data_IF_847793953033
#
_entry.id   IF_847793953033
#
_cell.length_a   1.000
_cell.length_b   1.000
_cell.length_c   1.000
_cell.angle_alpha   90.00
_cell.angle_beta   90.00
_cell.angle_gamma   90.00
#
_symmetry.space_group_name_H-M   'P 1'
#
loop_
_entity.id
_entity.type
_entity.pdbx_description
1 polymer ?
#
# COMPACT_ATOMS: atom_id res chain seq x y z
N UNK A 1 -15.81 -14.76 -5.62
CA UNK A 1 -17.17 -15.79 -6.23
C UNK A 1 -16.63 -16.14 -7.34
N UNK A 2 -17.23 -16.60 -8.08
CA UNK A 2 -17.28 -18.03 -9.47
C UNK A 2 -16.58 -16.34 -10.50
N UNK A 3 -15.73 -16.98 -11.27
CA UNK A 3 -15.49 -15.77 -12.26
C UNK A 3 -16.20 -15.36 -13.08
N UNK A 4 -16.22 -14.30 -13.79
CA UNK A 4 -17.64 -13.97 -14.68
C UNK A 4 -17.04 -14.60 -15.88
N UNK A 5 -18.13 -14.85 -16.66
CA UNK A 5 -17.84 -15.31 -18.60
C UNK A 5 -16.69 -14.27 -19.23
N UNK A 6 -16.22 -14.98 -20.15
CA UNK A 6 -15.45 -14.40 -20.81
C UNK A 6 -16.42 -13.41 -22.19
N UNK A 7 -17.48 -13.74 -22.29
CA UNK A 7 -18.31 -12.92 -22.99
C UNK A 7 -19.56 -11.91 -21.87
N UNK A 8 -19.17 -11.69 -20.76
CA UNK A 8 -19.48 -10.78 -20.01
C UNK A 8 -19.51 -9.13 -20.51
N UNK A 9 -20.67 -8.25 -19.94
CA UNK A 9 -20.40 -6.89 -20.66
C UNK A 9 -19.35 -6.10 -19.42
N UNK A 10 -19.16 -5.21 -20.08
CA UNK A 10 -18.46 -3.92 -19.15
C UNK A 10 -19.01 -4.09 -17.77
N UNK A 11 -20.42 -3.76 -18.32
CA UNK A 11 -21.06 -3.29 -16.92
C UNK A 11 -20.77 -4.33 -16.05
N UNK A 12 -21.27 -5.54 -16.17
CA UNK A 12 -21.04 -6.77 -15.37
C UNK A 12 -20.10 -7.18 -14.72
N UNK A 13 -19.11 -7.06 -15.21
CA UNK A 13 -17.70 -6.91 -14.69
C UNK A 13 -17.47 -6.13 -13.80
N UNK A 14 -17.83 -4.66 -14.68
CA UNK A 14 -17.62 -3.80 -12.88
C UNK A 14 -18.47 -4.32 -11.75
N UNK A 15 -19.63 -4.53 -11.44
CA UNK A 15 -20.77 -5.07 -11.13
C UNK A 15 -19.31 -6.01 -9.82
N UNK A 16 -19.32 -7.32 -10.26
CA UNK A 16 -18.48 -7.97 -9.95
C UNK A 16 -17.17 -7.45 -9.50
N UNK A 17 -16.53 -6.72 -9.45
CA UNK A 17 -15.23 -6.27 -9.03
C UNK A 17 -15.62 -5.63 -7.71
N UNK A 18 -16.73 -5.17 -8.02
CA UNK A 18 -17.37 -4.02 -6.64
C UNK A 18 -17.75 -4.92 -5.76
N UNK A 19 -18.51 -6.13 -6.17
CA UNK A 19 -18.76 -6.94 -5.19
C UNK A 19 -17.65 -8.18 -4.24
N UNK A 20 -16.93 -8.42 -5.66
CA UNK A 20 -15.74 -9.22 -4.41
C UNK A 20 -14.82 -7.89 -4.09
N UNK A 21 -14.57 -6.92 -3.96
CA UNK A 21 -13.73 -5.79 -3.27
C UNK A 21 -13.34 -6.27 -2.01
N UNK A 22 -14.73 -6.28 -0.87
CA UNK A 22 -13.81 -6.94 0.28
C UNK A 22 -12.98 -8.12 0.35
N UNK A 23 -13.03 -9.52 -0.71
CA UNK A 23 -11.94 -10.63 -0.84
C UNK A 23 -10.40 -9.57 -1.28
N UNK A 24 -10.39 -8.57 -1.49
CA UNK A 24 -9.14 -7.97 -2.07
C UNK A 24 -7.90 -8.65 -1.51
N UNK A 25 -7.66 -8.22 -0.23
CA UNK A 25 -6.60 -8.88 0.64
C UNK A 25 -6.61 -10.41 0.58
N UNK A 26 -7.80 -10.93 0.41
CA UNK A 26 -7.43 -12.48 0.24
C UNK A 26 -6.70 -12.85 -0.59
N UNK A 27 -7.07 -12.24 -2.01
CA UNK A 27 -6.95 -11.97 -3.39
C UNK A 27 -5.44 -12.14 -3.60
N UNK A 28 -5.29 -11.13 -2.81
CA UNK A 28 -3.70 -11.17 -2.92
C UNK A 28 -2.77 -11.97 -2.41
N UNK A 29 -3.47 -11.86 -1.17
CA UNK A 29 -2.25 -13.09 -0.55
C UNK A 29 -2.20 -14.44 -1.30
N UNK A 30 -3.56 -15.04 -1.86
CA UNK A 30 -3.28 -16.06 -2.39
C UNK A 30 -2.58 -16.28 -3.95
N UNK A 31 -2.41 -14.96 -4.47
CA UNK A 31 -1.45 -14.83 -5.75
C UNK A 31 0.16 -15.04 -5.43
N UNK A 32 0.24 -14.10 -4.59
CA UNK A 32 1.46 -14.02 -3.85
C UNK A 32 2.54 -15.14 -3.37
N UNK A 33 1.37 -16.15 -3.21
CA UNK A 33 1.50 -17.61 -2.38
C UNK A 33 1.66 -18.65 -3.40
N UNK A 34 0.78 -18.26 -4.39
CA UNK A 34 0.73 -19.55 -5.31
C UNK A 34 1.76 -19.00 -6.40
N UNK A 35 2.25 -17.77 -6.83
CA UNK A 35 3.50 -17.70 -7.44
C UNK A 35 4.69 -17.76 -6.63
N UNK A 36 4.92 -17.46 -5.43
CA UNK A 36 6.24 -18.34 -4.59
C UNK A 36 6.25 -19.56 -4.51
N UNK A 37 5.09 -20.66 -4.67
CA UNK A 37 5.28 -22.39 -4.49
C UNK A 37 6.02 -22.24 -5.41
N UNK A 38 5.81 -21.65 -6.63
CA UNK A 38 6.49 -21.90 -8.14
C UNK A 38 7.63 -21.44 -8.30
N UNK A 39 8.35 -20.82 -7.69
CA UNK A 39 9.50 -19.54 -7.25
C UNK A 39 10.27 -20.92 -6.65
N UNK A 40 9.97 -21.28 -5.75
CA UNK A 40 10.56 -22.71 -4.47
C UNK A 40 10.98 -23.48 -5.49
N UNK A 41 9.86 -24.18 -6.42
CA UNK A 41 10.08 -25.41 -6.82
C UNK A 41 11.27 -25.12 -7.85
N UNK A 42 11.99 -24.21 -8.45
CA UNK A 42 13.07 -23.77 -9.19
C UNK A 42 14.73 -23.13 -8.78
N UNK A 43 14.49 -22.86 -7.53
CA UNK A 43 15.56 -22.22 -6.84
C UNK A 43 15.76 -22.91 -5.23
N UNK A 44 17.29 -23.58 -5.41
CA UNK A 44 17.83 -23.40 -4.51
C UNK A 44 18.02 -22.48 -2.75
N UNK A 45 17.99 -21.27 -3.20
CA UNK A 45 18.20 -20.14 -2.58
C UNK A 45 16.56 -19.52 -1.91
N UNK A 46 16.28 -20.23 -0.80
CA UNK A 46 15.39 -19.73 -0.12
C UNK A 46 15.53 -18.11 1.01
N UNK A 47 16.49 -17.93 0.73
CA UNK A 47 16.90 -16.73 1.98
C UNK A 47 17.20 -15.61 1.01
N UNK A 48 16.98 -15.11 0.11
CA UNK A 48 17.15 -13.64 -1.11
C UNK A 48 15.45 -13.49 -1.32
N UNK A 49 14.65 -13.29 -0.22
CA UNK A 49 13.36 -13.34 -0.17
C UNK A 49 13.01 -11.48 -0.65
N UNK A 50 12.47 -10.68 -1.64
CA UNK A 50 11.87 -9.54 -1.32
C UNK A 50 10.84 -9.47 -0.51
N UNK A 51 10.55 -8.70 0.48
CA UNK A 51 9.55 -8.68 1.67
C UNK A 51 8.29 -8.65 0.83
N UNK A 52 7.60 -10.00 0.20
CA UNK A 52 6.55 -10.24 -0.63
C UNK A 52 5.16 -9.69 0.35
N UNK A 53 4.89 -9.06 1.01
CA UNK A 53 4.04 -8.21 1.88
C UNK A 53 4.27 -7.07 2.28
N UNK A 54 5.79 -6.32 2.09
CA UNK A 54 6.18 -5.23 2.72
C UNK A 54 6.03 -4.54 3.86
N UNK A 55 5.17 -5.66 4.78
CA UNK A 55 4.75 -5.41 6.46
C UNK A 55 5.83 -6.21 7.22
N UNK A 56 6.98 -5.16 7.46
CA UNK A 56 8.35 -6.09 7.96
C UNK A 56 7.50 -5.94 9.47
N UNK A 57 8.41 -6.89 9.77
CA UNK A 57 8.27 -7.18 11.52
C UNK A 57 8.97 -6.34 12.22
N UNK A 58 8.68 -5.29 12.91
CA UNK A 58 9.12 -4.29 13.71
C UNK A 58 9.68 -5.18 15.15
N UNK A 59 10.97 -4.91 15.84
CA UNK A 59 11.25 -4.78 16.77
C UNK A 59 12.04 -3.78 17.38
N UNK A 60 11.06 -3.18 18.59
CA UNK A 60 11.63 -1.78 19.21
C UNK A 60 12.21 -2.54 20.52
N UNK A 61 13.21 -1.93 21.20
CA UNK A 61 13.91 -2.46 22.39
C UNK A 61 14.95 -1.33 23.33
N UNK A 62 14.24 -0.47 23.91
CA UNK A 62 14.41 0.54 24.45
C UNK A 62 14.31 1.76 23.31
N UNK A 63 15.35 2.73 23.03
CA UNK A 63 15.68 3.82 21.49
C UNK A 63 16.07 2.67 20.41
N UNK A 64 16.01 1.65 20.26
CA UNK A 64 16.64 1.05 19.48
C UNK A 64 15.39 0.08 18.24
N UNK A 65 15.60 0.50 17.35
CA UNK A 65 14.84 -0.43 16.88
C UNK A 65 15.34 -1.21 15.45
N UNK A 66 14.70 -2.48 15.26
CA UNK A 66 15.09 -3.10 13.45
C UNK A 66 14.02 -3.59 12.85
N UNK A 67 13.78 -3.80 11.78
CA UNK A 67 12.95 -4.12 10.82
C UNK A 67 13.31 -5.12 10.11
N UNK A 68 12.37 -6.21 10.01
CA UNK A 68 12.95 -7.67 9.53
C UNK A 68 11.77 -7.82 8.39
N UNK A 69 12.33 -9.09 7.67
CA UNK A 69 10.96 -9.59 6.70
C UNK A 69 9.92 -10.69 7.96
N UNK A 70 8.39 -11.07 7.43
CA UNK A 70 7.93 -11.75 8.08
C UNK A 70 8.13 -13.31 8.41
N UNK A 71 9.55 -13.42 6.98
CA UNK A 71 9.84 -14.78 6.66
C UNK A 71 10.78 -15.10 7.84
N UNK A 72 11.99 -14.18 8.30
CA UNK A 72 12.67 -14.04 9.12
C UNK A 72 12.34 -14.33 10.60
N UNK A 73 12.50 -15.94 10.81
CA UNK A 73 12.82 -16.92 12.21
C UNK A 73 13.33 -16.94 13.39
N UNK A 74 14.77 -16.15 12.65
CA UNK A 74 15.35 -15.74 13.85
C UNK A 74 16.43 -14.38 13.44
N UNK A 75 16.60 -13.53 14.17
CA UNK A 75 17.15 -12.36 14.01
C UNK A 75 17.07 -11.34 15.43
N UNK A 76 18.11 -10.58 15.35
CA UNK A 76 18.68 -10.19 16.66
C UNK A 76 18.49 -8.29 16.60
N UNK A 77 18.26 -7.70 17.42
CA UNK A 77 17.94 -6.08 17.26
C UNK A 77 19.26 -5.79 17.25
N UNK A 78 19.51 -4.15 16.79
CA UNK A 78 19.98 -3.13 17.20
C UNK A 78 20.37 -3.20 18.44
N UNK A 79 21.74 -2.76 18.86
CA UNK A 79 22.48 -2.65 20.33
C UNK A 79 21.73 -1.54 21.33
N UNK A 80 20.66 -1.94 22.11
CA UNK A 80 20.43 -1.04 23.19
C UNK A 80 21.12 -0.60 24.04
N UNK A 81 20.66 -0.04 24.68
CA UNK A 81 21.39 0.66 26.24
C UNK A 81 19.99 1.07 27.20
N UNK A 82 20.21 0.03 28.19
CA UNK A 82 19.40 0.03 29.29
C UNK A 82 19.35 1.20 29.79
N UNK A 83 18.21 2.12 30.07
CA UNK A 83 17.78 3.51 30.56
C UNK A 83 18.27 3.47 32.26
N UNK A 84 18.46 4.44 32.34
CA UNK A 84 18.63 5.29 33.62
C UNK A 84 17.36 4.54 34.76
N UNK A 85 16.09 4.08 34.45
CA UNK A 85 15.06 3.37 35.42
C UNK A 85 15.27 1.53 35.80
N UNK A 86 16.71 1.32 34.73
CA UNK A 86 16.77 -0.10 35.08
C UNK A 86 15.82 -1.27 34.05
N UNK A 87 14.87 -0.12 34.11
CA UNK A 87 14.01 -1.28 32.60
C UNK A 87 14.30 -1.22 31.47
N UNK A 88 14.09 -2.59 30.47
CA UNK A 88 14.13 -2.34 29.28
C UNK A 88 12.79 -3.09 28.53
N UNK A 89 12.47 -2.26 27.80
CA UNK A 89 11.39 -2.07 27.21
C UNK A 89 11.44 -2.85 26.33
N UNK A 90 10.72 -3.52 25.29
CA UNK A 90 10.77 -4.78 24.51
C UNK A 90 9.11 -4.74 23.79
N UNK A 91 8.91 -4.33 22.25
CA UNK A 91 7.69 -4.11 21.59
C UNK A 91 8.21 -4.88 20.16
N UNK A 92 7.12 -5.48 19.98
CA UNK A 92 7.09 -6.54 18.82
C UNK A 92 5.70 -6.41 18.05
N UNK A 93 5.65 -5.38 16.68
CA UNK A 93 4.27 -5.47 16.13
C UNK A 93 5.15 -5.25 14.15
N UNK A 94 3.47 -5.48 13.55
CA UNK A 94 3.84 -5.06 11.99
C UNK A 94 3.96 -3.49 11.82
N UNK A 95 5.54 -3.85 10.91
CA UNK A 95 5.10 -1.99 9.98
C UNK A 95 3.85 -1.86 9.29
N UNK A 96 2.68 -1.38 9.76
CA UNK A 96 1.20 -1.17 9.16
C UNK A 96 1.00 0.40 9.24
N UNK A 97 -0.18 0.93 8.93
CA UNK A 97 -0.57 1.99 9.71
C UNK A 97 -1.26 1.82 10.28
N UNK A 98 -1.58 0.51 10.76
CA UNK A 98 -2.11 0.08 11.88
C UNK A 98 -1.19 -0.10 13.26
N UNK A 99 -1.85 -0.13 14.28
CA UNK A 99 -0.98 -0.55 15.21
C UNK A 99 -1.76 -2.45 15.32
N UNK A 100 -0.66 -2.86 14.96
CA UNK A 100 -0.88 -4.77 14.52
C UNK A 100 0.00 -5.33 15.59
N UNK A 101 -0.35 -6.00 17.19
CA UNK A 101 0.90 -6.26 17.93
C UNK A 101 1.33 -7.94 17.41
N UNK A 102 2.77 -8.22 17.58
CA UNK A 102 3.16 -9.62 17.30
C UNK A 102 3.34 -10.28 18.52
N UNK A 103 1.85 -10.48 19.19
CA UNK A 103 2.20 -11.23 20.76
C UNK A 103 2.60 -12.76 20.97
N UNK A 104 3.30 -13.10 21.93
CA UNK A 104 3.27 -14.14 22.41
C UNK A 104 4.43 -15.13 21.24
N UNK A 105 5.71 -13.95 20.98
CA UNK A 105 6.79 -14.61 20.43
C UNK A 105 7.65 -14.13 21.88
N UNK A 106 8.42 -15.79 21.42
CA UNK A 106 10.00 -15.45 22.37
C UNK A 106 10.81 -14.90 22.37
N UNK A 107 11.70 -14.10 23.25
CA UNK A 107 12.48 -13.43 22.99
C UNK A 107 13.49 -13.65 23.96
N UNK A 108 15.10 -13.73 23.70
CA UNK A 108 16.36 -13.45 24.13
C UNK A 108 16.60 -12.25 24.69
N UNK A 109 17.06 -12.24 25.53
CA UNK A 109 17.99 -10.97 25.86
C UNK A 109 19.02 -11.19 26.10
N UNK A 110 19.91 -10.43 25.43
CA UNK A 110 21.59 -10.69 25.69
C UNK A 110 22.22 -9.47 26.30
N UNK A 111 23.16 -10.06 27.57
CA UNK A 111 23.94 -8.66 28.38
C UNK A 111 25.06 -8.72 27.58
N UNK A 112 25.65 -7.76 26.44
CA UNK A 112 27.30 -7.81 26.12
C UNK A 112 28.15 -7.48 26.97
N UNK A 113 27.84 -6.64 28.14
CA UNK A 113 28.86 -6.62 29.02
C UNK A 113 29.16 -7.68 29.81
N UNK A 114 28.53 -8.71 30.13
CA UNK A 114 28.45 -9.77 31.15
C UNK A 114 28.55 -11.02 30.15
N UNK A 115 27.94 -11.12 29.35
CA UNK A 115 27.82 -12.21 28.40
C UNK A 115 26.06 -13.38 28.86
N UNK A 116 25.65 -12.06 30.12
CA UNK A 116 24.22 -13.02 30.33
C UNK A 116 23.64 -13.12 29.61
N UNK A 117 22.08 -14.07 29.94
CA UNK A 117 21.18 -14.63 29.00
C UNK A 117 20.02 -14.73 29.31
N UNK A 118 18.67 -13.82 28.95
CA UNK A 118 17.61 -14.34 29.53
C UNK A 118 16.10 -14.14 28.65
N UNK A 119 15.91 -15.75 28.51
CA UNK A 119 14.69 -15.67 27.69
C UNK A 119 13.42 -15.13 28.54
N UNK A 120 12.12 -13.82 27.66
CA UNK A 120 11.06 -13.46 27.75
C UNK A 120 10.34 -13.81 26.78
N UNK A 121 9.11 -13.87 27.35
CA UNK A 121 8.12 -13.99 26.57
C UNK A 121 6.80 -12.63 26.56
N UNK A 122 7.17 -12.50 25.17
CA UNK A 122 6.09 -11.34 24.78
C UNK A 122 4.70 -11.22 25.35
N UNK A 123 3.68 -10.65 25.89
CA UNK A 123 2.30 -10.76 25.73
C UNK A 123 1.35 -11.20 24.94
N UNK A 124 0.50 -11.26 24.71
CA UNK A 124 -0.83 -11.23 23.61
C UNK A 124 -0.77 -9.43 22.84
N UNK A 125 0.22 -8.63 23.45
CA UNK A 125 -0.22 -7.11 22.64
C UNK A 125 1.59 -6.90 21.94
N UNK A 126 2.65 -7.62 22.26
CA UNK A 126 3.98 -7.91 21.70
C UNK A 126 4.71 -7.41 22.60
N UNK A 127 4.57 -6.82 24.18
CA UNK A 127 5.19 -6.05 25.13
C UNK A 127 5.69 -6.45 25.82
N UNK A 128 7.01 -6.56 26.53
CA UNK A 128 8.12 -7.59 27.52
C UNK A 128 8.51 -6.39 27.90
N UNK A 129 9.13 -6.48 29.43
CA UNK A 129 9.91 -5.87 30.12
C UNK A 129 11.10 -6.48 30.67
N UNK A 130 12.72 -6.66 30.58
CA UNK A 130 13.64 -6.93 31.18
C UNK A 130 14.24 -5.94 32.22
N UNK A 131 14.16 -6.81 33.13
CA UNK A 131 15.15 -5.82 34.53
C UNK A 131 16.68 -5.99 33.84
N UNK A 132 17.36 -4.35 33.78
CA UNK A 132 18.59 -4.27 33.23
C UNK A 132 19.72 -3.19 34.01
N UNK A 133 21.16 -3.40 34.06
CA UNK A 133 21.44 -2.49 34.97
C UNK A 133 21.76 -1.06 33.54
N UNK A 134 21.78 -0.25 34.39
CA UNK A 134 21.64 0.97 33.90
C UNK A 134 22.74 1.14 33.17
N UNK A 135 22.65 1.93 31.73
CA UNK A 135 23.99 1.97 31.38
C UNK A 135 24.50 1.02 30.42
N UNK A 136 24.24 -0.20 30.96
CA UNK A 136 24.78 -1.54 30.16
C UNK A 136 23.71 -1.67 29.11
N UNK A 137 24.72 -2.39 28.20
CA UNK A 137 24.47 -2.76 26.29
C UNK A 137 23.94 -4.21 26.37
N UNK A 138 22.57 -4.36 25.64
CA UNK A 138 21.84 -5.19 25.81
C UNK A 138 21.58 -5.50 23.99
N UNK A 139 21.04 -6.56 24.17
CA UNK A 139 20.74 -7.39 22.51
C UNK A 139 19.72 -8.01 22.59
N UNK A 140 18.39 -8.14 21.65
CA UNK A 140 17.06 -8.97 21.43
C UNK A 140 17.16 -9.88 20.57
N UNK A 141 17.36 -10.93 21.02
CA UNK A 141 17.38 -12.13 20.04
C UNK A 141 15.87 -12.78 19.45
N UNK A 142 15.22 -12.73 18.85
CA UNK A 142 13.55 -12.87 18.47
C UNK A 142 13.66 -14.58 18.20
N UNK A 143 13.29 -15.23 18.35
CA UNK A 143 13.09 -17.21 18.05
C UNK A 143 11.72 -17.39 17.81
N UNK A 144 11.24 -17.37 16.57
CA UNK A 144 10.06 -17.93 16.20
C UNK A 144 9.32 -16.67 15.16
N UNK A 145 9.26 -17.94 13.88
CA UNK A 145 8.24 -16.93 12.71
C UNK A 145 6.90 -16.78 12.82
N UNK A 146 6.09 -15.60 11.77
CA UNK A 146 4.60 -14.98 12.20
C UNK A 146 3.47 -16.49 12.17
N UNK A 147 2.62 -16.60 12.99
CA UNK A 147 1.77 -17.73 12.82
C UNK A 147 0.66 -16.82 11.84
N UNK A 148 0.12 -17.89 10.97
CA UNK A 148 -1.21 -18.15 10.40
C UNK A 148 -2.15 -16.88 10.66
N UNK A 149 -2.56 -17.01 12.17
CA UNK A 149 -3.34 -15.95 12.80
C UNK A 149 -3.31 -14.97 13.28
N UNK A 150 -2.13 -14.40 13.21
CA UNK A 150 -1.34 -13.45 13.16
C UNK A 150 -1.33 -12.24 11.78
N UNK A 151 -1.11 -13.34 11.10
CA UNK A 151 -1.19 -12.77 9.54
C UNK A 151 -2.74 -12.54 9.46
N UNK A 152 -3.86 -13.20 9.82
CA UNK A 152 -5.06 -13.25 9.91
C UNK A 152 -5.50 -12.09 10.20
N UNK A 153 -5.40 -11.60 11.50
CA UNK A 153 -5.25 -10.58 12.47
C UNK A 153 -4.87 -8.94 12.01
N UNK A 154 -3.47 -9.05 11.34
CA UNK A 154 -3.25 -8.37 10.53
C UNK A 154 -4.11 -7.42 8.89
N UNK A 155 -4.57 -8.83 8.18
CA UNK A 155 -5.64 -8.34 7.36
C UNK A 155 -7.00 -7.85 7.88
N UNK A 156 -6.80 -8.56 9.06
CA UNK A 156 -8.75 -7.95 9.37
C UNK A 156 -8.64 -6.40 9.87
N UNK A 157 -7.44 -5.36 10.39
CA UNK A 157 -7.26 -4.48 10.59
C UNK A 157 -7.33 -3.39 9.82
N UNK A 158 -7.46 -4.19 8.39
CA UNK A 158 -7.59 -3.24 6.98
C UNK A 158 -9.59 -3.65 6.53
N UNK A 159 -10.21 -3.96 7.51
CA UNK A 159 -11.55 -4.57 7.10
C UNK A 159 -12.06 -3.04 7.05
N UNK A 160 -12.01 -2.17 7.77
CA UNK A 160 -12.45 -0.76 8.45
C UNK A 160 -11.99 0.39 6.58
N UNK A 161 -11.01 0.00 6.34
CA UNK A 161 -10.29 0.83 4.91
C UNK A 161 -11.51 0.13 3.95
N UNK A 162 -11.11 -1.21 3.88
CA UNK A 162 -12.19 -2.38 2.82
C UNK A 162 -13.25 -1.88 2.90
N UNK A 163 -14.21 -1.27 3.73
CA UNK A 163 -15.56 -1.69 3.37
C UNK A 163 -15.73 -0.28 3.15
N UNK A 164 -15.11 0.89 3.40
CA UNK A 164 -14.94 2.32 3.32
C UNK A 164 -14.82 2.62 2.14
N UNK A 165 -13.56 2.08 1.26
CA UNK A 165 -13.28 1.84 -0.22
C UNK A 165 -14.34 1.16 -0.75
N UNK A 166 -14.87 0.36 -0.40
CA UNK A 166 -15.84 -0.36 -1.24
C UNK A 166 -17.32 0.73 -1.38
N UNK A 167 -17.56 1.52 -0.05
CA UNK A 167 -19.05 2.09 -0.38
C UNK A 167 -18.47 3.12 -1.23
N UNK A 168 -17.55 3.94 -0.92
CA UNK A 168 -17.09 4.84 -1.77
C UNK A 168 -17.04 4.47 -3.42
N UNK A 169 -16.45 3.52 -3.98
CA UNK A 169 -16.21 2.99 -5.44
C UNK A 169 -18.33 2.39 -5.50
N UNK A 170 -18.50 1.99 -4.66
CA UNK A 170 -19.64 2.29 -4.71
C UNK A 170 -20.84 3.09 -4.84
N UNK A 171 -20.58 4.12 -4.25
CA UNK A 171 -21.21 5.71 -4.58
C UNK A 171 -21.05 6.36 -5.92
N UNK A 172 -19.60 6.06 -6.51
CA UNK A 172 -19.14 6.46 -7.56
C UNK A 172 -19.77 5.76 -8.98
N UNK A 173 -19.68 4.66 -8.40
CA UNK A 173 -20.33 3.97 -9.36
C UNK A 173 -21.87 3.98 -9.92
N UNK A 174 -22.93 4.66 -8.81
CA UNK A 174 -23.99 4.75 -9.09
C UNK A 174 -24.03 6.47 -9.87
N UNK A 175 -23.62 6.88 -9.80
CA UNK A 175 -23.16 8.06 -10.56
C UNK A 175 -22.47 7.95 -12.18
N UNK A 176 -22.11 6.86 -12.25
CA UNK A 176 -21.37 6.71 -13.92
C UNK A 176 -22.51 5.67 -14.21
N UNK A 177 -23.32 4.44 -13.81
CA UNK A 177 -23.90 3.98 -14.58
C UNK A 177 -25.04 3.88 -15.06
N UNK A 178 -26.02 4.68 -15.16
CA UNK A 178 -26.78 5.53 -15.80
C UNK A 178 -25.83 6.48 -17.57
N UNK A 179 -24.54 6.52 -17.34
CA UNK A 179 -24.05 7.09 -18.60
C UNK A 179 -23.61 6.06 -19.33
N UNK A 180 -22.91 5.08 -18.54
CA UNK A 180 -22.57 3.71 -19.23
C UNK A 180 -23.92 2.97 -20.26
N UNK A 181 -24.92 3.18 -19.76
CA UNK A 181 -26.12 2.47 -20.33
C UNK A 181 -26.63 3.05 -21.37
N UNK A 182 -26.46 4.43 -21.36
CA UNK A 182 -26.12 5.50 -22.36
C UNK A 182 -25.71 5.21 -23.97
N UNK A 183 -24.30 4.70 -23.04
CA UNK A 183 -22.85 4.67 -24.08
C UNK A 183 -23.35 2.90 -24.81
N UNK A 184 -24.16 2.22 -24.46
CA UNK A 184 -23.79 0.79 -24.35
C UNK A 184 -23.59 0.18 -26.06
N UNK A 185 -23.64 1.18 -26.62
CA UNK A 185 -23.89 1.19 -28.22
C UNK A 185 -22.34 0.72 -28.81
N UNK A 186 -21.34 1.26 -28.50
CA UNK A 186 -19.84 0.93 -28.81
C UNK A 186 -19.15 -0.58 -28.74
N UNK A 187 -19.55 -1.38 -29.46
CA UNK A 187 -18.98 -2.60 -29.24
C UNK A 187 -16.68 -2.87 -28.71
N UNK A 188 -17.04 -2.92 -27.56
CA UNK A 188 -15.81 -3.08 -26.47
C UNK A 188 -15.86 -4.43 -26.99
N UNK A 189 -14.77 -5.02 -28.11
CA UNK A 189 -14.62 -6.05 -28.30
C UNK A 189 -13.60 -6.72 -27.07
N UNK A 190 -14.07 -8.23 -26.81
CA UNK A 190 -13.67 -9.20 -26.27
C UNK A 190 -12.29 -9.99 -26.30
N UNK A 191 -11.01 -9.24 -26.24
CA UNK A 191 -9.86 -9.50 -26.83
C UNK A 191 -9.20 -10.42 -25.35
N UNK A 192 -8.98 -11.64 -25.45
CA UNK A 192 -8.33 -12.30 -24.43
C UNK A 192 -7.05 -11.98 -24.89
N UNK A 193 -6.24 -11.61 -24.31
CA UNK A 193 -4.69 -11.67 -24.25
C UNK A 193 -3.91 -12.06 -22.98
N UNK A 194 -2.73 -12.42 -23.28
CA UNK A 194 -2.08 -13.40 -22.28
C UNK A 194 -0.49 -12.99 -22.23
N UNK A 195 -0.11 -12.15 -20.98
CA UNK A 195 1.30 -11.84 -20.02
C UNK A 195 0.76 -12.12 -18.37
N UNK A 196 1.63 -12.36 -17.66
CA UNK A 196 1.23 -12.71 -16.02
C UNK A 196 1.70 -11.57 -15.21
N UNK A 197 1.60 -12.03 -13.79
CA UNK A 197 1.86 -11.08 -12.77
C UNK A 197 2.91 -9.87 -12.57
N UNK A 198 3.92 -10.32 -14.04
CA UNK A 198 4.89 -8.77 -14.76
C UNK A 198 4.37 -7.26 -14.81
N UNK A 199 3.40 -7.04 -14.76
CA UNK A 199 2.82 -6.34 -15.08
C UNK A 199 2.04 -5.65 -13.74
N UNK A 200 2.06 -6.21 -12.93
CA UNK A 200 1.90 -5.97 -11.45
C UNK A 200 3.17 -5.51 -10.50
N UNK A 201 4.32 -6.56 -11.00
CA UNK A 201 5.17 -5.72 -10.25
C UNK A 201 6.00 -5.08 -11.02
N UNK A 202 6.07 -4.32 -12.13
CA UNK A 202 6.33 -3.44 -12.62
C UNK A 202 5.46 -1.96 -11.92
N UNK A 203 4.48 -2.14 -11.52
CA UNK A 203 3.85 -1.06 -10.04
C UNK A 203 4.20 -1.26 -8.79
N UNK A 204 5.05 -2.61 -8.60
CA UNK A 204 5.30 -2.58 -7.06
C UNK A 204 7.01 -1.92 -7.52
N UNK A 205 7.52 -2.36 -8.46
CA UNK A 205 9.16 -1.61 -8.71
C UNK A 205 8.71 0.05 -8.53
N UNK A 206 7.68 0.30 -8.98
CA UNK A 206 6.70 1.64 -8.96
C UNK A 206 6.43 2.40 -7.95
N UNK A 207 6.22 1.51 -6.66
CA UNK A 207 6.46 1.60 -5.36
C UNK A 207 7.79 2.04 -4.90
N UNK A 208 8.61 1.23 -4.73
CA UNK A 208 10.13 1.33 -4.61
C UNK A 208 9.94 3.23 -5.23
N UNK A 209 9.61 3.46 -6.27
CA UNK A 209 9.95 5.14 -6.64
C UNK A 209 8.93 6.13 -5.22
N UNK A 210 7.89 5.84 -5.07
CA UNK A 210 7.38 6.78 -4.15
C UNK A 210 8.14 6.54 -2.90
N UNK A 211 8.78 5.57 -2.14
CA UNK A 211 9.38 5.80 -1.31
C UNK A 211 10.69 6.54 -1.60
N UNK A 212 11.48 6.41 -2.56
CA UNK A 212 12.22 7.32 -2.88
C UNK A 212 12.09 9.19 -3.60
N UNK A 213 11.03 9.51 -3.71
CA UNK A 213 10.46 10.40 -3.77
C UNK A 213 10.12 10.92 -2.64
N UNK A 214 9.91 9.91 -1.49
CA UNK A 214 9.95 10.87 0.13
C UNK A 214 11.24 10.88 0.42
N UNK A 215 12.47 9.97 0.85
CA UNK A 215 13.31 9.65 0.99
C UNK A 215 14.33 10.70 0.41
N UNK A 216 14.30 11.04 -0.84
CA UNK A 216 14.98 12.18 -1.25
C UNK A 216 14.14 12.95 -2.63
N UNK A 217 13.26 13.92 -1.87
CA UNK A 217 12.25 14.25 -2.86
C UNK A 217 13.19 15.78 -3.85
N UNK A 218 14.36 15.99 -3.19
CA UNK A 218 15.47 16.84 -4.12
C UNK A 218 16.12 16.12 -5.77
N UNK A 219 15.77 14.78 -5.21
CA UNK A 219 16.12 14.20 -6.54
C UNK A 219 15.04 14.01 -7.87
N UNK A 220 14.22 14.19 -7.22
CA UNK A 220 12.85 14.27 -8.06
C UNK A 220 12.31 15.45 -8.84
N UNK A 221 12.67 16.40 -8.66
CA UNK A 221 12.50 17.61 -9.00
C UNK A 221 11.96 17.99 -10.50
N UNK A 222 11.84 17.58 -11.44
CA UNK A 222 11.88 17.09 -12.78
C UNK A 222 10.30 16.25 -13.22
N UNK A 223 9.44 15.40 -11.72
CA UNK A 223 8.55 14.90 -11.59
C UNK A 223 7.91 15.65 -10.43
N UNK A 224 8.29 16.58 -9.29
CA UNK A 224 7.33 17.21 -8.64
C UNK A 224 7.61 18.57 -8.50
N UNK A 225 7.89 19.42 -10.08
CA UNK A 225 8.53 21.04 -9.86
C UNK A 225 8.84 21.16 -8.66
N UNK A 226 7.76 22.17 -8.55
CA UNK A 226 8.11 23.43 -7.21
C UNK A 226 7.48 22.41 -5.72
N UNK A 227 6.71 21.25 -6.17
CA UNK A 227 6.61 20.44 -4.88
C UNK A 227 7.74 19.90 -3.74
N UNK A 228 9.16 19.55 -4.90
CA UNK A 228 10.11 18.79 -4.32
C UNK A 228 10.95 19.69 -3.15
N UNK A 229 10.65 20.87 -3.62
CA UNK A 229 11.54 21.79 -2.04
C UNK A 229 10.26 21.95 -1.03
N UNK A 230 9.52 21.85 -1.41
CA UNK A 230 7.89 21.93 0.01
C UNK A 230 8.39 20.88 0.82
N UNK A 231 8.57 19.35 -0.12
CA UNK A 231 8.86 18.24 0.70
C UNK A 231 10.16 18.10 0.99
N UNK A 232 10.78 18.91 0.31
CA UNK A 232 12.39 18.91 1.51
C UNK A 232 12.37 19.74 2.68
N UNK A 233 11.59 20.61 2.74
CA UNK A 233 11.43 21.02 4.07
C UNK A 233 10.60 21.24 4.89
N UNK A 234 9.19 19.94 4.64
CA UNK A 234 8.60 19.26 5.71
C UNK A 234 9.40 18.57 6.46
N UNK A 235 10.13 17.68 5.31
CA UNK A 235 11.02 16.78 5.87
C UNK A 235 12.16 17.07 7.30
N UNK A 236 12.42 18.61 7.26
CA UNK A 236 12.80 19.21 8.28
C UNK A 236 12.22 20.08 9.59
N UNK A 237 10.92 20.25 8.83
CA UNK A 237 9.79 21.06 9.45
C UNK A 237 8.79 20.14 10.61
N UNK A 238 8.62 19.25 10.34
CA UNK A 238 7.63 18.55 10.41
C UNK A 238 7.91 16.84 10.09
N UNK A 239 9.05 16.17 11.08
CA UNK A 239 9.52 14.76 10.46
C UNK A 239 8.29 14.15 10.94
N UNK A 240 7.65 14.01 11.97
CA UNK A 240 6.37 13.11 12.08
C UNK A 240 5.57 12.81 11.09
N UNK A 241 5.71 13.75 10.15
CA UNK A 241 4.39 14.27 9.19
C UNK A 241 5.13 12.66 7.65
N UNK A 242 6.29 13.10 7.69
CA UNK A 242 7.37 12.66 6.79
C UNK A 242 7.13 11.02 7.10
N UNK A 243 7.41 10.42 8.26
CA UNK A 243 7.10 9.28 8.82
C UNK A 243 5.62 8.83 8.51
N UNK A 244 4.86 9.29 8.44
CA UNK A 244 3.25 8.95 8.19
C UNK A 244 3.39 8.36 7.01
N UNK A 245 3.76 9.49 5.80
CA UNK A 245 3.63 9.31 4.31
C UNK A 245 4.64 8.25 4.20
N UNK A 246 5.89 8.15 4.38
CA UNK A 246 6.79 7.04 4.83
C UNK A 246 6.27 5.67 4.97
N UNK A 247 5.62 5.60 6.47
CA UNK A 247 5.05 4.59 6.70
C UNK A 247 3.39 4.07 5.84
N UNK A 248 2.96 4.77 5.32
CA UNK A 248 1.72 4.74 4.58
C UNK A 248 3.05 4.16 2.88
N UNK A 249 4.20 4.57 2.32
CA UNK A 249 4.44 4.07 1.21
C UNK A 249 5.21 2.58 1.37
N UNK A 250 5.36 2.14 2.76
CA UNK A 250 5.67 0.92 3.37
C UNK A 250 4.41 0.13 3.61
N UNK A 251 3.36 0.25 4.19
CA UNK A 251 2.10 -0.39 4.15
C UNK A 251 1.48 -1.09 2.53
N UNK A 252 2.19 -2.17 1.73
CA UNK A 252 1.75 -2.80 1.10
C UNK A 252 0.19 -3.23 0.91
N UNK A 253 -0.15 -3.57 2.22
CA UNK A 253 -1.77 -3.79 2.02
C UNK A 253 -2.36 -2.48 1.84
N UNK A 254 -2.46 -1.67 2.73
CA UNK A 254 -3.14 0.17 1.85
C UNK A 254 -2.94 0.33 0.52
N UNK A 255 -1.53 0.00 0.38
CA UNK A 255 -0.82 0.31 -1.43
C UNK A 255 -1.55 -0.67 -2.30
N UNK A 256 -1.78 -1.69 -2.01
CA UNK A 256 -2.68 -2.68 -2.53
C UNK A 256 -4.00 -2.18 -2.61
N UNK A 257 -5.28 -2.14 -1.57
CA UNK A 257 -6.56 -1.35 -1.20
C UNK A 257 -6.19 -0.58 -2.44
N UNK A 258 -5.35 0.87 -2.17
CA UNK A 258 -5.77 1.71 -2.58
C UNK A 258 -5.59 2.29 -4.24
N UNK A 259 -4.43 0.98 -5.04
CA UNK A 259 -4.07 0.47 -6.14
C UNK A 259 -5.76 -0.01 -7.02
N UNK A 260 -6.47 -1.02 -5.97
CA UNK A 260 -7.47 -2.02 -6.67
C UNK A 260 -8.26 -1.13 -6.69
N UNK A 261 -8.72 -0.09 -5.81
CA UNK A 261 -9.45 1.33 -5.76
C UNK A 261 -9.55 2.23 -6.75
N UNK A 262 -8.16 2.45 -7.23
CA UNK A 262 -7.63 3.17 -8.32
C UNK A 262 -8.15 2.44 -9.60
N UNK A 263 -7.97 1.23 -10.20
CA UNK A 263 -8.37 0.14 -11.16
C UNK A 263 -9.30 0.07 -11.18
N UNK A 264 -10.34 -0.10 -10.30
CA UNK A 264 -11.97 -0.18 -10.62
C UNK A 264 -12.58 0.96 -10.80
N UNK A 265 -11.83 2.05 -9.98
CA UNK A 265 -12.70 3.43 -9.98
C UNK A 265 -12.18 3.99 -11.48
N UNK A 266 -11.20 3.56 -12.45
CA UNK A 266 -10.67 3.80 -13.81
C UNK A 266 -11.54 2.76 -14.90
N UNK A 267 -11.88 1.85 -13.94
CA UNK A 267 -12.77 0.98 -15.17
C UNK A 267 -14.00 1.12 -15.18
N UNK A 268 -14.43 1.90 -14.10
CA UNK A 268 -16.14 2.50 -14.25
C UNK A 268 -16.12 3.88 -14.66
N UNK A 269 -15.13 4.63 -15.14
CA UNK A 269 -15.33 5.62 -15.56
C UNK A 269 -15.80 5.59 -16.94
N UNK A 270 -17.41 6.23 -17.19
CA UNK A 270 -17.94 5.85 -18.51
C UNK A 270 -17.23 6.88 -19.77
N UNK A 271 -17.24 6.57 -21.13
CA UNK A 271 -16.58 7.07 -22.20
C UNK A 271 -17.18 8.34 -22.51
N UNK A 272 -18.05 8.89 -21.96
CA UNK A 272 -19.23 10.18 -22.24
C UNK A 272 -18.15 10.94 -21.65
N UNK A 273 -18.02 10.81 -20.26
CA UNK A 273 -17.38 11.76 -19.52
C UNK A 273 -15.81 11.86 -19.57
N UNK A 274 -15.08 11.06 -20.45
CA UNK A 274 -13.82 10.82 -21.21
C UNK A 274 -13.66 11.86 -22.78
N UNK A 275 -15.11 11.99 -22.94
CA UNK A 275 -15.00 12.37 -24.62
C UNK A 275 -14.26 14.52 -24.96
N UNK A 276 -13.71 14.29 -25.86
CA UNK A 276 -13.12 15.38 -25.82
C UNK A 276 -11.58 15.17 -26.75
N UNK A 277 -10.69 16.21 -26.57
CA UNK A 277 -9.04 16.22 -26.85
C UNK A 277 -8.55 14.86 -25.94
N UNK A 278 -9.49 14.61 -24.89
CA UNK A 278 -8.90 13.49 -24.22
C UNK A 278 -9.67 12.46 -24.82
N UNK A 279 -10.45 12.10 -25.79
CA UNK A 279 -10.53 11.28 -26.42
C UNK A 279 -9.73 10.70 -27.47
N UNK A 280 -9.06 11.45 -28.34
CA UNK A 280 -7.35 11.05 -28.81
C UNK A 280 -6.37 10.28 -27.82
N UNK A 281 -6.42 10.72 -27.11
CA UNK A 281 -5.35 9.90 -25.96
C UNK A 281 -6.23 8.89 -25.74
N UNK A 282 -7.35 8.96 -25.20
CA UNK A 282 -7.82 7.51 -24.44
C UNK A 282 -8.54 7.11 -25.37
N UNK A 283 -8.43 6.74 -27.06
CA UNK A 283 -8.51 5.68 -28.60
C UNK A 283 -7.71 5.06 -28.18
N UNK A 284 -6.46 5.33 -28.32
CA UNK A 284 -5.39 4.77 -27.50
C UNK A 284 -5.51 3.54 -26.26
N UNK A 285 -6.74 3.93 -25.29
CA UNK A 285 -6.68 2.91 -24.41
C UNK A 285 -8.44 2.56 -24.48
N UNK A 286 -8.13 1.50 -24.81
CA UNK A 286 -9.32 0.51 -25.11
C UNK A 286 -9.75 0.60 -23.30
N UNK A 287 -11.13 0.68 -22.86
CA UNK A 287 -11.35 0.56 -21.75
C UNK A 287 -11.20 -1.11 -21.59
N UNK A 288 -11.29 -1.90 -22.54
CA UNK A 288 -10.84 -2.80 -22.59
C UNK A 288 -9.90 -3.62 -21.85
N UNK A 289 -8.68 -2.87 -21.76
CA UNK A 289 -7.37 -3.04 -21.50
C UNK A 289 -7.79 -2.89 -20.26
N UNK A 290 -8.23 -2.08 -18.92
CA UNK A 290 -8.49 -2.23 -17.87
C UNK A 290 -9.57 -3.13 -17.29
N UNK A 291 -9.97 -3.25 -17.60
CA UNK A 291 -11.35 -4.38 -17.60
C UNK A 291 -10.52 -6.10 -17.82
N UNK A 292 -9.34 -6.25 -18.40
CA UNK A 292 -8.79 -7.29 -18.91
C UNK A 292 -7.99 -7.19 -17.68
N UNK A 293 -7.22 -6.09 -17.29
CA UNK A 293 -6.02 -6.11 -16.35
C UNK A 293 -6.91 -6.53 -14.61
N UNK A 294 -8.05 -6.28 -14.79
CA UNK A 294 -8.71 -6.64 -13.48
C UNK A 294 -8.87 -7.94 -13.13
N UNK A 295 -9.65 -8.23 -14.80
CA UNK A 295 -9.88 -9.88 -14.97
C UNK A 295 -8.32 -10.48 -14.79
N UNK A 296 -7.71 -10.37 -15.20
CA UNK A 296 -6.05 -11.12 -14.87
C UNK A 296 -5.73 -10.78 -13.46
N UNK A 297 -5.70 -9.78 -12.66
CA UNK A 297 -5.66 -9.38 -11.33
C UNK A 297 -6.85 -10.69 -10.49
N UNK A 298 -7.85 -11.19 -11.10
CA UNK A 298 -8.90 -11.83 -10.16
C UNK A 298 -8.72 -13.34 -10.91
N UNK A 299 -8.40 -13.35 -11.84
CA UNK A 299 -8.24 -15.14 -12.31
C UNK A 299 -6.79 -15.61 -12.36
N UNK A 300 -5.75 -14.64 -12.16
CA UNK A 300 -4.43 -14.94 -11.77
C UNK A 300 -3.67 -15.71 -13.54
N UNK A 301 -4.17 -14.77 -14.49
CA UNK A 301 -4.34 -14.78 -15.56
C UNK A 301 -3.51 -14.23 -16.37
N UNK A 302 -3.75 -14.36 -17.77
CA UNK A 302 -3.34 -13.40 -19.02
C UNK A 302 -3.29 -11.81 -18.89
N UNK A 303 -2.73 -11.39 -19.40
CA UNK A 303 -2.54 -10.23 -20.13
C UNK A 303 -1.46 -9.50 -20.57
N UNK A 304 -0.99 -9.41 -22.01
CA UNK A 304 0.22 -8.66 -22.46
C UNK A 304 -0.08 -7.16 -22.81
N UNK A 305 0.65 -6.67 -22.31
CA UNK A 305 -0.04 -4.97 -22.26
C UNK A 305 0.70 -4.19 -22.46
N UNK A 306 0.71 -3.27 -23.72
CA UNK A 306 1.49 -2.01 -23.79
C UNK A 306 0.68 -1.05 -23.31
N UNK A 307 0.69 -0.84 -22.10
CA UNK A 307 -0.04 0.25 -21.33
C UNK A 307 1.19 1.47 -20.56
N UNK A 308 1.61 1.85 -21.07
CA UNK A 308 2.98 3.25 -20.89
C UNK A 308 2.01 4.30 -20.23
N UNK A 309 0.74 4.87 -20.48
CA UNK A 309 -0.23 5.68 -19.89
C UNK A 309 -1.18 5.09 -19.22
N UNK A 310 -2.01 4.15 -18.58
CA UNK A 310 -2.62 3.58 -18.10
C UNK A 310 -2.14 3.17 -16.69
N UNK A 311 -0.92 2.41 -16.50
CA UNK A 311 0.03 2.29 -15.29
C UNK A 311 0.83 3.42 -14.99
N UNK A 312 1.13 4.61 -15.99
CA UNK A 312 2.00 5.66 -15.42
C UNK A 312 0.48 6.55 -14.76
N UNK A 313 -1.14 6.33 -14.82
CA UNK A 313 -1.63 6.94 -14.16
C UNK A 313 -2.04 6.44 -13.53
N UNK A 314 -1.63 5.11 -12.81
CA UNK A 314 -2.35 4.66 -11.60
C UNK A 314 -0.60 4.96 -10.49
N UNK A 315 0.06 4.93 -11.20
CA UNK A 315 1.75 5.26 -10.55
C UNK A 315 1.14 6.78 -9.96
N UNK A 316 1.41 7.27 -11.23
CA UNK A 316 0.62 9.40 -11.25
C UNK A 316 -0.16 9.05 -9.55
N UNK A 317 -1.51 8.31 -9.42
CA UNK A 317 -2.72 8.23 -8.95
C UNK A 317 -2.34 8.05 -7.31
N UNK A 318 -1.23 6.84 -7.21
CA UNK A 318 -0.46 6.79 -5.98
C UNK A 318 0.49 7.61 -4.97
N UNK A 319 0.91 7.83 -6.32
CA UNK A 319 2.22 8.72 -5.83
C UNK A 319 1.26 10.10 -4.67
N UNK A 320 0.28 10.63 -5.92
CA UNK A 320 -0.65 11.88 -5.43
C UNK A 320 -1.30 11.63 -4.37
N UNK A 321 -1.79 10.03 -3.41
CA UNK A 321 -2.53 9.93 -2.53
C UNK A 321 -1.53 10.07 -1.13
N UNK A 322 -0.45 9.70 -1.70
CA UNK A 322 0.84 9.33 -0.37
C UNK A 322 1.09 10.95 -0.47
N UNK A 323 1.54 11.64 -1.63
CA UNK A 323 2.04 13.14 -1.11
C UNK A 323 0.97 13.95 -0.71
N UNK A 324 -0.35 13.66 -0.87
CA UNK A 324 -1.70 14.47 -0.60
C UNK A 324 -1.49 13.90 1.51
N UNK A 325 -1.09 13.16 1.89
CA UNK A 325 -0.65 12.47 3.03
C UNK A 325 0.54 13.52 3.53
N UNK A 326 1.72 13.35 3.11
CA UNK A 326 3.14 14.10 3.16
C UNK A 326 2.35 16.02 3.45
N UNK A 327 1.62 16.09 2.65
CA UNK A 327 1.98 18.02 2.21
C UNK A 327 0.13 17.95 1.86
N UNK A 328 -0.78 18.72 2.27
CA UNK A 328 -2.05 18.68 2.07
C UNK A 328 -1.89 19.89 0.99
N UNK A 329 -2.77 18.98 -0.21
CA UNK A 329 -2.38 19.07 -1.48
C UNK A 329 -1.63 19.03 -2.25
N UNK A 330 -0.29 18.55 -2.08
CA UNK A 330 0.72 18.48 -2.96
C UNK A 330 0.50 17.59 -3.89
N UNK A 331 0.01 16.45 -3.82
CA UNK A 331 -0.82 15.44 -5.02
C UNK A 331 -1.39 16.28 -5.56
N UNK A 332 -2.45 16.87 -5.23
CA UNK A 332 -3.40 17.56 -5.90
C UNK A 332 -2.18 18.55 -7.19
N UNK A 333 -1.51 19.40 -6.66
CA UNK A 333 -0.28 20.08 -7.51
C UNK A 333 0.18 19.25 -8.73
N UNK A 334 0.81 17.90 -7.80
CA UNK A 334 1.35 16.67 -8.80
C UNK A 334 0.48 16.16 -10.29
N UNK A 335 0.17 16.23 -9.72
CA UNK A 335 -1.69 15.68 -10.92
C UNK A 335 -1.44 16.84 -11.53
N UNK A 336 -1.86 17.91 -11.57
CA UNK A 336 -1.42 19.31 -12.18
C UNK A 336 -1.01 19.09 -13.10
N UNK A 337 0.72 18.69 -12.39
CA UNK A 337 1.58 19.15 -13.66
C UNK A 337 1.51 17.95 -14.43
N UNK A 338 1.29 16.56 -14.03
CA UNK A 338 2.10 15.74 -14.42
C UNK A 338 0.68 15.35 -15.73
N UNK A 339 -0.74 15.48 -15.27
CA UNK A 339 -1.90 15.31 -16.16
C UNK A 339 -1.97 16.52 -17.07
N UNK A 340 -1.27 17.79 -17.09
CA UNK A 340 -1.97 18.99 -17.68
C UNK A 340 -2.04 18.74 -19.32
N UNK A 341 -1.31 17.80 -19.85
CA UNK A 341 -0.86 17.80 -21.29
C UNK A 341 -2.17 16.66 -21.63
N UNK A 342 -2.67 15.79 -21.12
CA UNK A 342 -3.87 15.04 -21.14
C UNK A 342 -5.06 16.12 -21.11
N UNK A 343 -5.19 17.54 -20.41
CA UNK A 343 -5.97 17.98 -20.35
C UNK A 343 -7.03 18.04 -19.07
N UNK A 344 -7.69 19.58 -19.28
CA UNK A 344 -8.42 19.71 -17.58
C UNK A 344 -9.54 18.87 -17.11
N UNK A 345 -10.29 18.06 -18.07
CA UNK A 345 -11.25 16.84 -17.47
C UNK A 345 -10.35 15.87 -16.54
N UNK A 346 -9.14 15.27 -17.58
CA UNK A 346 -8.53 14.16 -16.41
C UNK A 346 -7.81 14.62 -15.19
N UNK A 347 -7.28 15.64 -15.13
CA UNK A 347 -6.88 16.29 -14.23
C UNK A 347 -8.26 16.78 -13.06
N UNK A 348 -9.13 16.93 -13.22
CA UNK A 348 -10.61 17.28 -12.49
C UNK A 348 -10.92 16.02 -11.93
N UNK A 349 -10.60 15.01 -12.78
CA UNK A 349 -11.16 13.55 -12.59
C UNK A 349 -10.05 12.46 -11.31
N UNK A 350 -9.09 12.91 -11.80
CA UNK A 350 -7.90 12.33 -10.71
C UNK A 350 -7.62 13.21 -9.51
N UNK A 351 -8.10 14.46 -9.66
CA UNK A 351 -8.60 15.06 -8.23
C UNK A 351 -9.50 15.08 -8.00
N UNK A 352 -10.29 14.94 -7.70
CA UNK A 352 -11.41 14.00 -7.51
C UNK A 352 -11.47 12.60 -6.60
N UNK A 353 -10.64 11.60 -7.15
CA UNK A 353 -10.40 10.32 -6.72
C UNK A 353 -9.42 10.68 -5.88
N UNK A 354 -8.61 11.33 -5.97
CA UNK A 354 -7.13 11.48 -4.72
C UNK A 354 -7.90 12.16 -3.42
N UNK A 355 -9.09 13.23 -3.39
CA UNK A 355 -9.58 13.72 -2.28
C UNK A 355 -10.77 13.04 -2.07
N UNK A 356 -11.27 12.01 -2.85
CA UNK A 356 -12.33 11.25 -2.52
C UNK A 356 -11.63 9.91 -1.75
N UNK A 357 -10.85 9.42 -1.69
CA UNK A 357 -9.77 8.64 -1.26
C UNK A 357 -8.66 9.16 -0.04
N UNK A 358 -8.83 10.28 0.12
CA UNK A 358 -7.79 10.62 0.91
C UNK A 358 -8.44 11.35 2.20
N UNK A 359 -10.07 11.43 1.63
CA UNK A 359 -11.22 11.74 2.59
C UNK A 359 -11.57 10.64 3.38
N UNK A 360 -11.38 9.44 3.18
CA UNK A 360 -11.52 8.35 3.54
C UNK A 360 -10.35 7.78 4.66
N UNK A 361 -8.94 8.10 4.22
CA UNK A 361 -7.86 7.52 5.27
C UNK A 361 -7.78 8.47 6.58
N UNK A 362 -8.16 9.69 6.15
CA UNK A 362 -8.56 10.75 7.03
C UNK A 362 -9.55 10.49 7.75
N UNK A 363 -10.83 9.67 7.96
CA UNK A 363 -11.78 9.31 8.43
C UNK A 363 -11.15 8.13 9.58
N UNK A 364 -10.52 7.09 8.98
CA UNK A 364 -9.60 6.17 9.70
C UNK A 364 -8.57 6.08 10.50
N UNK A 365 -7.89 7.31 9.85
CA UNK A 365 -6.76 7.86 11.24
C UNK A 365 -7.01 8.03 12.61
N UNK A 366 -8.90 8.27 12.43
CA UNK A 366 -9.35 9.56 13.84
C UNK A 366 -9.02 10.33 14.13
N UNK A 367 -8.67 11.09 12.70
CA UNK A 367 -8.47 12.52 12.94
C UNK A 367 -9.45 13.25 12.85
N UNK A 368 -10.59 13.25 13.71
CA UNK A 368 -10.88 14.64 14.15
C UNK A 368 -10.79 15.87 13.35
N UNK A 369 -11.59 16.58 12.88
CA UNK A 369 -11.21 18.12 11.74
C UNK A 369 -10.81 18.72 12.52
N UNK A 370 -9.25 19.43 13.45
CA UNK A 370 -8.68 20.37 14.07
C UNK A 370 -8.11 19.67 14.88
N UNK A 371 -8.04 18.38 15.11
CA UNK A 371 -7.10 18.27 16.45
C UNK A 371 -5.91 17.06 16.30
N UNK A 372 -5.23 16.56 15.34
CA UNK A 372 -4.15 15.94 14.66
C UNK A 372 -2.96 16.65 14.52
N UNK A 373 -3.77 18.57 14.22
CA UNK A 373 -2.21 18.65 13.76
C UNK A 373 -2.57 20.39 13.84
N UNK A 374 -1.74 21.03 15.53
CA UNK A 374 -1.92 22.46 15.97
C UNK A 374 -1.68 22.27 17.46
N UNK A 375 -0.09 22.48 17.89
CA UNK A 375 0.05 23.29 19.47
C UNK A 375 -0.21 22.02 20.49
N UNK A 376 0.87 21.32 20.98
CA UNK A 376 1.11 21.60 22.29
C UNK A 376 2.03 22.94 22.17
N UNK A 377 1.86 23.71 23.38
CA UNK A 377 2.75 24.78 24.13
C UNK A 377 3.69 24.15 24.96
#
# INVERSE_FOLDING_TARGET
MPAPAPDSSPLDLIEYELDGFHQSLALYRQQVTSWYAQALDKASHAADLPSLLGLERVLRVGDSQVSVSMSDTDFASSVAVCPAGGELRIESQFESVYDVPLGNLQVQVIGLDDGSSTQIQLDAQGKGTHHCTAGGRYQVRVQGGVTPAQVEALFTSYDGLTAELQAWLRKEWRGFKPHWQASASSAIGSGILAGTWSAISEVWDSLSLVQDILKDPAKHIERLGTQAAELAALAREAPQVMEQAMLLASDEAALYLMLRTAMIWLSALPPSQVAGKTAEVLAGFAVSLLIDLLIALVAGKTAEVLAGFAVSLLIDLLIALVLTIALQGAGIAYLGLRLAKYGAQVVELAVGFVKGVFDILKRLSGAAPGQVWGAGG
#
